data_IF_670880920336
#
_entry.id   IF_670880920336
#
_cell.length_a   1.000
_cell.length_b   1.000
_cell.length_c   1.000
_cell.angle_alpha   90.00
_cell.angle_beta   90.00
_cell.angle_gamma   90.00
#
_symmetry.space_group_name_H-M   'P 1'
#
loop_
_entity.id
_entity.type
_entity.pdbx_description
1 polymer ?
#
# COMPACT_ATOMS: atom_id res chain seq x y z
N UNK A 1 -8.30 -25.76 -11.08
CA UNK A 1 -9.55 -25.33 -10.32
C UNK A 1 -10.32 -24.58 -11.18
N UNK A 2 -11.55 -24.48 -10.81
CA UNK A 2 -12.59 -23.10 -11.33
C UNK A 2 -13.87 -22.82 -10.37
N UNK A 3 -13.72 -21.57 -10.64
CA UNK A 3 -14.59 -20.74 -9.76
C UNK A 3 -15.98 -20.25 -10.50
N UNK A 4 -17.26 -20.57 -10.66
CA UNK A 4 -18.47 -20.64 -11.16
C UNK A 4 -19.30 -19.85 -10.39
N UNK A 5 -20.16 -18.65 -11.30
CA UNK A 5 -21.43 -18.31 -10.98
C UNK A 5 -20.89 -17.02 -9.84
N UNK A 6 -19.69 -16.61 -10.32
CA UNK A 6 -19.35 -15.33 -9.40
C UNK A 6 -19.72 -14.35 -10.23
N UNK A 7 -19.86 -13.00 -9.11
CA UNK A 7 -19.80 -11.56 -9.96
C UNK A 7 -18.13 -10.92 -9.86
N UNK A 8 -17.47 -11.64 -11.29
CA UNK A 8 -16.11 -11.09 -11.12
C UNK A 8 -16.03 -9.61 -11.53
N UNK A 9 -15.08 -9.12 -10.65
CA UNK A 9 -14.05 -7.75 -11.19
C UNK A 9 -13.81 -8.13 -12.62
N UNK A 10 -14.15 -7.90 -13.71
CA UNK A 10 -13.02 -7.14 -14.89
C UNK A 10 -12.64 -6.23 -15.00
N UNK A 11 -11.44 -6.90 -15.75
CA UNK A 11 -10.29 -6.08 -17.02
C UNK A 11 -11.22 -4.58 -17.35
N UNK A 12 -12.30 -4.36 -17.52
CA UNK A 12 -13.22 -3.42 -17.57
C UNK A 12 -13.76 -2.45 -16.79
N UNK A 13 -12.88 -3.18 -15.30
CA UNK A 13 -13.58 -2.24 -13.86
C UNK A 13 -15.31 -2.33 -13.75
N UNK A 14 -15.87 -3.34 -13.96
CA UNK A 14 -17.34 -3.56 -14.36
C UNK A 14 -17.77 -5.05 -13.42
N UNK A 15 -18.48 -5.48 -12.85
CA UNK A 15 -18.67 -6.59 -12.16
C UNK A 15 -19.87 -7.35 -13.29
N UNK A 16 -19.26 -8.48 -13.55
CA UNK A 16 -19.97 -9.41 -14.34
C UNK A 16 -20.32 -10.63 -14.36
N UNK A 17 -21.65 -11.66 -13.96
CA UNK A 17 -21.29 -12.73 -13.61
C UNK A 17 -20.41 -13.97 -14.54
N UNK A 18 -19.94 -14.67 -14.08
CA UNK A 18 -19.09 -15.25 -15.00
C UNK A 18 -18.47 -16.48 -13.92
N UNK A 19 -17.23 -17.53 -15.09
CA UNK A 19 -16.23 -17.96 -14.45
C UNK A 19 -14.97 -17.61 -14.29
N UNK A 20 -14.24 -18.23 -13.72
CA UNK A 20 -12.82 -18.06 -13.33
C UNK A 20 -12.02 -19.52 -13.88
N UNK A 21 -10.83 -19.82 -14.72
CA UNK A 21 -10.55 -20.94 -14.88
C UNK A 21 -8.98 -20.85 -14.35
N UNK A 22 -8.36 -21.35 -13.16
CA UNK A 22 -6.90 -20.90 -12.88
C UNK A 22 -6.18 -22.48 -12.87
N UNK A 23 -5.02 -22.41 -13.58
CA UNK A 23 -4.65 -23.71 -14.25
C UNK A 23 -3.09 -22.78 -13.74
N UNK A 24 -2.26 -23.99 -13.24
CA UNK A 24 -0.50 -23.60 -12.61
C UNK A 24 -0.74 -22.48 -12.04
N UNK A 25 -1.42 -22.11 -11.13
CA UNK A 25 -1.36 -20.83 -10.61
C UNK A 25 -1.85 -19.20 -11.31
N UNK A 26 -2.08 -19.62 -12.66
CA UNK A 26 -2.62 -18.69 -13.42
C UNK A 26 -4.40 -18.72 -14.24
N UNK A 27 -4.36 -17.27 -13.98
CA UNK A 27 -5.75 -17.49 -14.63
C UNK A 27 -5.72 -17.38 -16.76
N UNK A 28 -6.82 -18.65 -16.35
CA UNK A 28 -6.94 -18.85 -18.36
C UNK A 28 -7.91 -18.59 -18.37
N UNK A 29 -7.88 -18.09 -20.15
CA UNK A 29 -9.26 -18.60 -20.76
C UNK A 29 -10.00 -19.32 -20.20
N UNK A 30 -11.40 -19.24 -20.15
CA UNK A 30 -12.23 -20.11 -19.90
C UNK A 30 -12.31 -21.31 -20.63
N UNK A 31 -12.19 -22.34 -20.20
CA UNK A 31 -12.43 -23.67 -20.16
C UNK A 31 -13.11 -24.54 -19.61
N UNK A 32 -13.63 -25.61 -20.35
CA UNK A 32 -14.07 -26.90 -19.82
C UNK A 32 -13.55 -27.74 -18.60
N UNK A 33 -14.31 -28.34 -17.70
CA UNK A 33 -13.36 -28.50 -16.70
C UNK A 33 -12.64 -30.33 -16.81
N UNK A 34 -11.99 -29.99 -16.21
CA UNK A 34 -10.83 -31.34 -16.66
C UNK A 34 -11.33 -32.56 -15.44
N UNK A 35 -10.92 -33.75 -15.99
CA UNK A 35 -11.39 -34.38 -15.11
C UNK A 35 -10.64 -34.61 -13.28
N UNK A 36 -10.92 -34.50 -12.53
CA UNK A 36 -10.66 -34.25 -10.88
C UNK A 36 -10.30 -32.81 -10.82
N UNK A 37 -10.21 -31.70 -11.98
CA UNK A 37 -10.42 -30.60 -11.26
C UNK A 37 -11.47 -30.06 -10.19
N UNK A 38 -10.97 -29.30 -9.76
CA UNK A 38 -11.63 -28.73 -8.19
C UNK A 38 -12.64 -27.49 -9.11
N UNK A 39 -13.97 -27.69 -8.27
CA UNK A 39 -14.97 -27.03 -8.91
C UNK A 39 -15.62 -26.25 -7.82
N UNK A 40 -15.83 -24.94 -7.89
CA UNK A 40 -16.37 -23.97 -6.67
C UNK A 40 -17.31 -23.39 -7.52
N UNK A 41 -18.54 -23.46 -6.39
CA UNK A 41 -19.61 -22.45 -6.49
C UNK A 41 -19.92 -21.26 -6.17
N UNK A 42 -19.62 -19.99 -6.63
CA UNK A 42 -19.22 -19.14 -6.24
C UNK A 42 -20.52 -17.73 -6.41
N UNK A 43 -21.82 -18.50 -6.59
CA UNK A 43 -23.73 -18.12 -6.60
C UNK A 43 -23.18 -17.15 -5.64
N UNK A 44 -23.49 -15.77 -6.04
CA UNK A 44 -24.05 -14.71 -4.92
C UNK A 44 -22.74 -13.92 -4.29
N UNK A 45 -21.76 -14.32 -4.80
CA UNK A 45 -20.36 -13.93 -4.18
C UNK A 45 -19.65 -12.99 -5.43
N UNK A 46 -18.80 -12.16 -5.00
CA UNK A 46 -17.88 -11.41 -5.63
C UNK A 46 -16.56 -12.06 -5.82
N UNK A 47 -16.29 -11.81 -6.99
CA UNK A 47 -14.55 -12.38 -7.25
C UNK A 47 -13.98 -10.93 -7.59
N UNK A 48 -12.90 -11.05 -6.08
CA UNK A 48 -12.17 -9.89 -6.56
C UNK A 48 -10.42 -10.06 -6.75
N UNK A 49 -10.14 -9.51 -7.55
CA UNK A 49 -8.61 -9.61 -7.67
C UNK A 49 -8.12 -9.72 -6.03
N UNK A 50 -6.82 -10.55 -5.89
CA UNK A 50 -6.11 -10.45 -5.02
C UNK A 50 -5.20 -9.00 -4.41
N UNK A 51 -5.74 -8.23 -3.39
CA UNK A 51 -5.25 -7.20 -2.91
C UNK A 51 -3.71 -6.36 -2.53
N UNK A 52 -3.37 -6.18 -3.19
CA UNK A 52 -2.08 -4.91 -3.35
C UNK A 52 -1.36 -4.00 -2.40
N UNK A 53 -1.19 -4.24 -1.08
CA UNK A 53 -0.26 -2.86 -0.28
C UNK A 53 1.12 -2.18 -0.51
N UNK A 54 1.21 -1.33 -0.96
CA UNK A 54 2.45 -0.53 -1.39
C UNK A 54 2.61 0.38 0.27
N UNK A 55 2.03 0.63 1.08
CA UNK A 55 2.32 0.98 2.44
C UNK A 55 1.86 0.65 3.65
N UNK A 56 2.82 -0.17 4.70
CA UNK A 56 2.08 -0.32 5.56
C UNK A 56 3.54 -0.92 6.61
N UNK A 57 3.63 -0.84 7.68
CA UNK A 57 4.52 -1.21 9.10
C UNK A 57 4.88 -2.69 9.03
N UNK A 58 3.39 -2.70 10.26
CA UNK A 58 3.34 -3.69 10.65
C UNK A 58 1.84 -4.36 10.93
N UNK A 59 2.02 -5.62 11.47
CA UNK A 59 0.54 -6.87 11.98
C UNK A 59 1.33 -7.20 13.09
N UNK A 60 0.33 -7.74 13.65
CA UNK A 60 0.62 -9.06 14.73
C UNK A 60 1.55 -8.89 16.02
N UNK A 61 2.32 -7.95 16.32
CA UNK A 61 3.31 -7.24 17.02
C UNK A 61 4.75 -7.34 16.37
N UNK A 62 4.39 -7.31 15.36
CA UNK A 62 5.76 -7.53 14.33
C UNK A 62 5.94 -6.00 13.40
N UNK A 63 6.80 -5.64 12.76
CA UNK A 63 7.19 -4.96 12.36
C UNK A 63 8.42 -5.11 11.14
N UNK A 64 8.27 -4.68 9.93
CA UNK A 64 9.05 -4.68 8.46
C UNK A 64 10.51 -3.87 9.45
N UNK A 65 10.62 -3.55 9.57
CA UNK A 65 11.99 -2.48 10.20
C UNK A 65 12.32 -3.54 11.75
N UNK A 66 11.85 -4.67 11.91
CA UNK A 66 12.83 -5.92 12.76
C UNK A 66 13.71 -6.26 12.20
N UNK A 67 13.68 -6.35 10.70
CA UNK A 67 14.59 -7.05 10.09
C UNK A 67 14.97 -8.08 10.89
N UNK A 68 13.93 -8.92 10.27
CA UNK A 68 14.29 -10.25 10.56
C UNK A 68 13.50 -11.26 9.99
N UNK A 69 13.83 -12.33 9.07
CA UNK A 69 12.44 -13.41 8.55
C UNK A 69 11.21 -13.52 9.28
N UNK A 70 11.37 -13.75 10.42
CA UNK A 70 10.14 -14.25 11.23
C UNK A 70 8.69 -12.74 11.33
N UNK A 71 9.57 -11.50 11.39
CA UNK A 71 8.54 -10.49 11.26
C UNK A 71 8.08 -10.08 9.54
N UNK A 72 8.92 -10.41 8.77
CA UNK A 72 8.15 -10.46 6.77
C UNK A 72 7.18 -11.37 6.97
N UNK A 73 7.56 -12.95 7.79
CA UNK A 73 6.56 -14.20 7.32
C UNK A 73 5.80 -13.72 8.09
N UNK A 74 5.49 -13.37 9.00
CA UNK A 74 4.54 -12.56 10.34
C UNK A 74 3.48 -12.19 9.33
N UNK A 75 3.70 -10.78 8.33
CA UNK A 75 3.13 -9.83 8.12
C UNK A 75 2.67 -10.76 6.74
N UNK A 76 3.62 -11.52 6.13
CA UNK A 76 2.88 -12.46 5.27
C UNK A 76 1.74 -12.98 4.71
N UNK A 77 1.73 -13.62 6.37
CA UNK A 77 0.51 -14.49 6.56
C UNK A 77 -0.62 -13.91 6.76
N UNK A 78 -0.42 -12.58 7.92
CA UNK A 78 -1.40 -11.74 8.26
C UNK A 78 -2.47 -11.36 7.06
N UNK A 79 -1.66 -10.56 6.13
CA UNK A 79 -1.66 -9.85 5.19
C UNK A 79 -2.55 -10.79 4.00
N UNK A 80 -2.08 -12.07 3.51
CA UNK A 80 -2.63 -13.15 2.96
C UNK A 80 -3.93 -13.29 3.49
N UNK A 81 -4.08 -13.55 4.72
CA UNK A 81 -5.28 -14.40 5.55
C UNK A 81 -6.64 -12.70 5.54
N UNK A 82 -6.22 -11.86 5.06
CA UNK A 82 -6.97 -10.82 4.74
C UNK A 82 -6.80 -10.29 3.44
N UNK A 83 -6.51 -11.68 2.47
CA UNK A 83 -6.33 -10.88 0.89
C UNK A 83 -5.52 -9.94 0.25
N UNK A 84 -4.66 -9.65 1.06
CA UNK A 84 -3.64 -9.20 0.74
C UNK A 84 -2.95 -10.31 0.26
N UNK A 85 -2.35 -10.27 -1.04
CA UNK A 85 -1.67 -11.11 -1.92
C UNK A 85 -0.08 -11.16 -2.69
N UNK A 86 0.09 -9.30 -2.51
CA UNK A 86 1.21 -9.04 -2.72
C UNK A 86 1.64 -7.71 -1.76
N UNK A 87 3.09 -7.52 -0.79
CA UNK A 87 3.08 -6.65 -0.01
C UNK A 87 4.20 -5.85 -0.41
N UNK A 88 4.43 -5.04 -0.40
CA UNK A 88 5.69 -3.61 -0.56
C UNK A 88 5.64 -2.65 1.13
N UNK A 89 5.71 -3.10 2.23
CA UNK A 89 6.20 -3.04 3.04
C UNK A 89 6.60 -1.37 3.36
N UNK A 90 6.59 -0.43 4.12
CA UNK A 90 7.36 0.56 4.42
C UNK A 90 8.48 0.39 5.26
N UNK A 91 9.43 1.12 5.17
CA UNK A 91 10.08 1.38 6.39
C UNK A 91 10.01 2.53 7.16
N UNK A 92 10.67 2.53 8.26
CA UNK A 92 10.47 4.16 9.25
C UNK A 92 11.53 4.91 8.81
N UNK A 93 11.90 5.54 9.16
CA UNK A 93 13.10 6.92 9.50
C UNK A 93 14.22 6.23 10.57
N UNK A 94 15.17 5.52 9.96
CA UNK A 94 16.28 4.77 10.61
C UNK A 94 17.72 5.41 9.94
N UNK A 95 18.76 4.85 11.20
CA UNK A 95 20.12 4.70 10.41
C UNK A 95 20.55 4.01 9.18
N UNK A 96 21.01 4.33 8.74
CA UNK A 96 22.13 3.45 7.19
C UNK A 96 22.33 2.13 8.01
N UNK A 97 22.88 1.77 9.27
CA UNK A 97 23.24 0.52 9.72
C UNK A 97 21.90 -0.04 9.69
N UNK A 98 20.67 0.57 10.58
CA UNK A 98 19.31 -0.43 11.16
C UNK A 98 18.73 -0.77 9.34
N UNK A 99 18.70 0.32 8.54
CA UNK A 99 17.98 -0.23 7.20
C UNK A 99 18.96 -0.89 6.58
N UNK A 100 20.19 -1.18 6.66
CA UNK A 100 21.10 -2.50 5.96
C UNK A 100 20.44 -3.87 6.81
N UNK A 101 20.51 -3.57 7.38
CA UNK A 101 19.67 -5.05 8.05
C UNK A 101 18.14 -5.42 7.81
N UNK A 102 17.28 -4.70 7.80
CA UNK A 102 16.16 -4.55 7.03
C UNK A 102 16.20 -5.17 5.55
N UNK A 103 17.22 -4.58 4.63
CA UNK A 103 17.14 -4.55 3.26
C UNK A 103 17.85 -6.32 3.61
N UNK A 104 18.99 -6.63 3.84
CA UNK A 104 19.44 -8.13 4.19
C UNK A 104 18.09 -9.15 4.49
N UNK A 105 17.53 -8.75 4.83
CA UNK A 105 16.58 -9.62 5.34
C UNK A 105 15.13 -9.57 4.55
N UNK A 106 14.78 -8.69 3.86
CA UNK A 106 14.29 -8.93 2.40
C UNK A 106 14.52 -9.18 1.76
N UNK A 107 15.94 -9.12 1.24
CA UNK A 107 16.93 -9.80 0.10
C UNK A 107 17.08 -11.17 0.25
N UNK A 108 16.63 -11.89 1.50
CA UNK A 108 17.17 -13.32 1.92
C UNK A 108 15.77 -13.75 2.06
N UNK A 109 14.37 -13.14 1.94
CA UNK A 109 13.54 -14.06 2.41
C UNK A 109 12.64 -14.57 0.74
N UNK A 110 12.21 -15.91 1.25
CA UNK A 110 11.55 -16.39 0.03
C UNK A 110 10.21 -16.19 -0.25
N UNK A 111 9.45 -16.27 -1.10
CA UNK A 111 7.85 -16.19 -1.31
C UNK A 111 8.02 -17.69 -2.00
N UNK A 112 6.50 -17.86 -0.75
CA UNK A 112 6.34 -19.21 -1.20
C UNK A 112 4.88 -19.70 -0.32
N UNK A 113 4.85 -19.14 0.71
CA UNK A 113 4.00 -18.82 2.22
C UNK A 113 3.52 -17.27 2.70
N UNK A 114 2.22 -17.33 2.25
CA UNK A 114 1.95 -15.45 2.66
C UNK A 114 1.46 -15.17 1.58
N UNK A 115 1.91 -13.98 1.93
CA UNK A 115 1.46 -12.78 0.66
C UNK A 115 3.16 -12.77 0.13
N UNK A 116 3.23 -12.59 -1.20
CA UNK A 116 4.00 -12.06 -1.74
C UNK A 116 5.29 -10.88 -1.66
N UNK A 117 6.51 -10.61 -0.93
CA UNK A 117 6.95 -9.61 -0.75
C UNK A 117 7.27 -9.52 -2.09
N UNK A 118 6.56 -7.95 -2.40
CA UNK A 118 7.02 -7.41 -3.99
C UNK A 118 7.92 -6.63 -4.24
N UNK A 119 8.31 -6.09 -2.97
CA UNK A 119 8.84 -4.70 -3.05
C UNK A 119 9.17 -4.08 -1.45
N UNK A 120 9.74 -2.97 -1.25
CA UNK A 120 9.69 -2.14 -0.17
C UNK A 120 9.60 -0.82 -0.52
N UNK A 121 8.88 0.11 0.09
CA UNK A 121 8.57 1.50 0.10
C UNK A 121 9.67 1.87 1.15
N UNK A 122 10.89 2.69 0.85
CA UNK A 122 11.40 3.38 1.99
C UNK A 122 11.03 4.82 2.09
N UNK A 123 9.82 4.77 2.83
CA UNK A 123 9.71 6.22 3.95
C UNK A 123 10.50 6.53 4.66
N UNK A 124 10.86 8.10 4.63
CA UNK A 124 12.42 8.26 5.25
C UNK A 124 13.24 7.83 4.85
N UNK A 125 14.75 7.99 5.21
CA UNK A 125 15.15 9.33 6.06
C UNK A 125 15.13 10.56 5.41
N UNK A 126 14.35 10.67 4.48
CA UNK A 126 14.28 12.25 3.63
C UNK A 126 13.34 12.64 3.69
N UNK A 127 12.70 13.28 4.84
CA UNK A 127 12.06 14.00 5.04
C UNK A 127 11.90 15.03 5.65
N UNK A 128 10.90 15.97 6.00
CA UNK A 128 10.92 17.14 6.63
C UNK A 128 11.04 17.20 8.29
N UNK A 129 11.97 17.74 9.01
CA UNK A 129 12.09 17.61 10.08
C UNK A 129 10.60 18.58 10.82
N UNK A 130 9.64 19.18 9.93
CA UNK A 130 9.03 19.86 10.20
C UNK A 130 7.63 19.52 10.13
N UNK A 131 7.54 18.35 9.10
CA UNK A 131 6.53 17.09 9.33
C UNK A 131 6.47 15.96 9.52
N UNK A 132 7.85 15.15 10.74
CA UNK A 132 8.26 14.22 10.60
C UNK A 132 6.91 12.94 11.65
N UNK A 133 5.55 13.46 11.37
CA UNK A 133 4.54 12.68 12.18
C UNK A 133 4.88 11.81 13.26
N UNK A 134 4.79 10.18 13.23
CA UNK A 134 5.94 9.53 13.87
C UNK A 134 7.17 8.79 13.77
N UNK A 135 7.46 9.61 12.76
CA UNK A 135 8.62 9.06 12.52
C UNK A 135 9.65 9.61 13.43
N UNK A 136 10.86 8.71 13.59
CA UNK A 136 11.63 9.32 14.75
C UNK A 136 13.14 10.46 13.99
N UNK A 137 12.64 11.80 14.59
CA UNK A 137 13.73 13.19 14.49
C UNK A 137 15.28 12.70 14.24
N UNK A 138 15.67 11.93 15.12
CA UNK A 138 17.20 11.58 15.62
C UNK A 138 17.79 11.00 14.40
N UNK A 139 16.91 10.27 13.11
CA UNK A 139 17.97 9.53 11.95
C UNK A 139 16.91 10.02 10.50
N UNK A 140 16.76 11.72 10.67
CA UNK A 140 16.61 12.22 9.58
C UNK A 140 17.99 12.43 9.18
N UNK A 141 18.00 12.50 7.47
CA UNK A 141 19.08 12.28 6.44
C UNK A 141 18.78 13.53 5.23
N UNK A 142 19.67 14.46 5.00
CA UNK A 142 19.87 14.33 3.98
C UNK A 142 19.45 13.83 2.58
N UNK A 143 18.74 14.30 1.72
CA UNK A 143 18.68 13.23 0.45
C UNK A 143 20.26 12.95 0.14
N UNK A 144 20.07 11.21 -0.45
CA UNK A 144 21.88 11.14 -0.74
C UNK A 144 21.45 10.06 -1.51
N UNK A 145 21.52 10.27 -2.77
CA UNK A 145 21.74 9.02 -4.27
C UNK A 145 22.39 7.78 -3.29
N UNK A 146 23.76 8.33 -2.82
CA UNK A 146 24.56 7.26 -2.76
C UNK A 146 24.13 6.00 -1.82
N UNK A 147 23.67 7.16 -0.76
CA UNK A 147 23.06 6.14 0.06
C UNK A 147 21.39 4.74 -0.22
N UNK A 148 20.86 6.16 -1.15
CA UNK A 148 20.06 5.31 -1.87
C UNK A 148 19.93 3.92 -2.39
N UNK A 149 21.33 4.29 -3.40
CA UNK A 149 22.21 2.93 -3.88
C UNK A 149 22.59 2.20 -3.68
N UNK A 150 23.34 2.35 -2.64
CA UNK A 150 24.08 1.23 -1.50
C UNK A 150 22.71 0.40 -0.66
N UNK A 151 21.54 1.22 -0.07
CA UNK A 151 20.19 0.34 -0.31
C UNK A 151 20.18 -0.62 -0.93
N UNK A 152 19.07 0.00 -1.99
CA UNK A 152 18.97 -0.75 -3.22
C UNK A 152 19.67 -2.08 -3.64
N UNK A 153 20.78 -2.03 -3.36
CA UNK A 153 21.89 -2.55 -4.13
C UNK A 153 21.82 -4.24 -2.67
N UNK A 154 21.38 -3.68 -1.66
CA UNK A 154 21.73 -4.63 -0.85
C UNK A 154 19.95 -4.93 -0.66
N UNK A 155 19.24 -4.39 -0.83
CA UNK A 155 17.58 -4.82 -1.43
C UNK A 155 17.58 -5.87 -2.15
N UNK A 156 18.42 -5.94 -3.20
CA UNK A 156 18.50 -6.52 -4.54
C UNK A 156 17.48 -6.32 -5.25
N UNK A 157 17.48 -5.18 -5.19
CA UNK A 157 16.01 -4.32 -6.14
C UNK A 157 14.93 -4.58 -5.80
N UNK A 158 14.30 -4.41 -4.61
CA UNK A 158 13.10 -4.34 -4.14
C UNK A 158 12.75 -3.42 -3.86
N UNK A 159 13.45 -2.45 -3.22
CA UNK A 159 12.81 -1.02 -3.21
C UNK A 159 12.22 -0.29 -4.19
N UNK A 160 11.30 -0.14 -4.44
CA UNK A 160 10.26 0.44 -5.61
C UNK A 160 9.48 1.62 -5.40
N UNK A 161 9.61 2.47 -3.73
CA UNK A 161 9.32 3.54 -4.05
C UNK A 161 9.84 4.30 -2.73
N UNK A 162 10.37 5.62 -2.93
CA UNK A 162 11.31 6.57 -2.75
C UNK A 162 10.45 7.65 -1.65
N UNK A 163 10.07 8.00 -0.01
CA UNK A 163 9.28 9.10 0.33
C UNK A 163 10.53 10.48 0.58
N UNK A 164 9.81 11.42 -0.22
CA UNK A 164 10.78 12.46 -0.11
C UNK A 164 10.18 13.79 0.18
N UNK A 165 10.58 14.81 1.03
CA UNK A 165 9.95 15.97 1.25
C UNK A 165 10.93 17.07 0.37
N UNK A 166 10.30 17.46 -0.60
CA UNK A 166 11.29 18.03 -1.58
C UNK A 166 11.61 19.58 -1.29
N UNK A 167 11.30 19.80 -0.19
CA UNK A 167 11.85 21.70 0.50
C UNK A 167 13.35 21.23 0.57
N UNK A 168 13.59 19.93 1.20
CA UNK A 168 14.68 19.40 1.99
C UNK A 168 15.54 19.52 1.07
N UNK A 169 17.39 19.69 1.77
CA UNK A 169 18.36 20.33 0.82
C UNK A 169 18.71 18.76 0.13
N UNK A 170 19.21 18.87 -1.49
CA UNK A 170 19.24 18.28 -2.03
C UNK A 170 18.44 17.07 -2.93
N UNK A 171 16.99 17.47 -2.30
CA UNK A 171 15.72 16.33 -2.56
C UNK A 171 15.69 16.65 -4.04
N UNK A 172 15.65 17.74 -4.75
CA UNK A 172 15.23 17.89 -6.43
C UNK A 172 16.29 17.53 -7.20
N UNK A 173 17.34 17.43 -6.68
CA UNK A 173 18.95 16.64 -7.04
C UNK A 173 18.67 15.08 -7.22
N UNK A 174 17.77 14.88 -5.94
CA UNK A 174 17.85 13.22 -6.02
C UNK A 174 16.57 12.73 -6.46
N UNK A 175 15.56 13.20 -6.51
CA UNK A 175 14.29 13.18 -8.15
C UNK A 175 14.91 13.50 -9.25
N UNK A 176 15.38 13.91 -9.66
CA UNK A 176 16.41 14.01 -10.86
C UNK A 176 17.12 12.60 -11.35
N UNK A 177 18.04 12.63 -10.16
CA UNK A 177 19.02 11.40 -10.48
C UNK A 177 18.43 9.96 -10.29
N UNK A 178 17.23 9.65 -9.53
CA UNK A 178 16.86 8.49 -9.23
C UNK A 178 15.30 8.11 -9.88
N UNK A 179 14.79 8.77 -10.34
CA UNK A 179 13.10 8.82 -11.03
C UNK A 179 13.14 7.90 -11.91
N UNK A 180 14.33 7.70 -12.39
CA UNK A 180 14.37 6.33 -13.82
C UNK A 180 14.41 4.97 -13.18
N UNK A 181 15.09 4.71 -11.68
CA UNK A 181 15.82 3.82 -10.93
C UNK A 181 14.66 3.50 -9.95
N UNK A 182 13.53 4.33 -9.66
CA UNK A 182 12.70 3.81 -8.57
C UNK A 182 11.51 5.33 -8.23
N UNK A 183 10.19 4.68 -7.81
CA UNK A 183 9.28 5.92 -8.05
C UNK A 183 9.29 6.34 -7.03
N UNK A 184 9.23 7.64 -7.33
CA UNK A 184 9.67 8.97 -5.93
C UNK A 184 8.09 9.49 -5.80
N UNK A 185 7.98 9.62 -4.15
CA UNK A 185 6.79 10.17 -3.64
C UNK A 185 7.07 11.12 -2.89
N UNK A 186 6.30 12.44 -2.94
CA UNK A 186 5.93 13.05 -1.73
C UNK A 186 5.66 13.09 -0.42
N UNK A 187 6.33 13.26 0.29
CA UNK A 187 6.02 12.63 1.50
C UNK A 187 6.37 13.84 2.82
N UNK A 188 6.09 13.29 3.73
CA UNK A 188 6.27 14.15 5.28
C UNK A 188 6.83 15.23 5.10
N UNK A 189 6.26 16.62 4.53
CA UNK A 189 6.67 17.73 3.53
C UNK A 189 5.72 18.86 3.90
N UNK A 190 6.59 20.34 4.15
CA UNK A 190 6.06 21.42 4.59
C UNK A 190 6.31 22.35 3.08
N UNK A 191 6.38 21.26 1.74
CA UNK A 191 6.41 22.01 0.31
C UNK A 191 5.16 23.19 -0.07
N UNK A 192 6.03 24.11 -0.17
CA UNK A 192 4.78 24.78 -1.33
C UNK A 192 4.48 24.28 -2.66
N UNK A 193 3.43 24.79 -3.35
CA UNK A 193 3.11 24.49 -4.32
C UNK A 193 4.18 24.51 -5.99
N UNK A 194 4.85 25.48 -5.83
CA UNK A 194 5.80 25.88 -6.57
C UNK A 194 6.99 24.93 -6.90
N UNK A 195 7.42 24.37 -5.05
CA UNK A 195 8.29 23.59 -5.34
C UNK A 195 8.52 22.18 -5.64
N UNK A 196 6.48 21.82 -4.92
CA UNK A 196 6.01 20.56 -5.63
C UNK A 196 5.30 20.21 -6.97
N UNK A 197 5.37 21.77 -7.80
CA UNK A 197 5.56 21.70 -9.47
C UNK A 197 7.05 21.21 -9.61
N UNK A 198 8.08 21.58 -9.06
CA UNK A 198 9.10 21.51 -9.38
C UNK A 198 10.08 20.28 -8.91
N UNK A 199 9.63 19.45 -8.16
CA UNK A 199 9.50 17.77 -7.94
C UNK A 199 8.91 17.03 -8.77
N UNK A 200 7.75 17.49 -9.21
CA UNK A 200 7.32 16.63 -10.67
C UNK A 200 7.62 16.79 -11.76
N UNK A 201 8.27 18.22 -11.88
CA UNK A 201 9.44 18.37 -13.06
C UNK A 201 10.42 18.05 -13.18
N UNK A 202 11.21 17.32 -11.83
CA UNK A 202 12.19 16.79 -11.68
C UNK A 202 12.04 15.18 -11.35
N UNK A 203 10.96 14.74 -11.81
CA UNK A 203 10.09 13.20 -11.82
C UNK A 203 9.73 12.36 -10.74
N UNK A 204 9.28 13.03 -9.84
CA UNK A 204 8.53 12.84 -8.73
C UNK A 204 6.79 12.19 -9.57
N UNK A 205 6.22 11.07 -9.48
CA UNK A 205 4.79 11.34 -9.68
C UNK A 205 3.62 10.47 -8.74
N UNK A 206 4.08 10.97 -7.56
CA UNK A 206 3.08 10.43 -6.28
C UNK A 206 3.45 10.83 -5.08
N UNK A 207 2.22 10.51 -4.34
CA UNK A 207 2.13 11.16 -3.31
C UNK A 207 1.58 10.54 -1.93
N UNK A 208 2.29 10.45 -1.30
CA UNK A 208 1.88 9.30 -0.31
C UNK A 208 1.26 9.43 1.18
N UNK A 209 0.17 8.85 1.25
CA UNK A 209 -0.91 9.11 2.06
C UNK A 209 -1.61 10.45 2.45
N UNK A 210 -1.75 10.72 1.31
CA UNK A 210 -2.44 12.31 1.49
C UNK A 210 -3.01 12.88 2.15
N UNK A 211 -2.71 14.34 2.97
CA UNK A 211 -3.58 15.22 3.54
C UNK A 211 -2.33 15.12 4.54
N UNK A 212 -2.04 13.88 5.68
CA UNK A 212 -1.48 13.59 6.36
C UNK A 212 0.08 13.92 6.39
N UNK A 213 0.35 14.53 7.10
CA UNK A 213 2.23 15.22 7.52
C UNK A 213 2.45 16.14 6.47
N UNK A 214 1.56 16.99 5.82
CA UNK A 214 1.30 17.86 4.68
C UNK A 214 0.44 19.23 5.05
N UNK A 215 0.96 20.36 3.97
CA UNK A 215 0.28 21.54 3.94
C UNK A 215 -1.27 20.92 3.67
N UNK A 216 -2.46 21.60 4.16
CA UNK A 216 -3.31 21.72 3.67
C UNK A 216 -4.02 22.34 2.04
N UNK A 217 -4.88 22.27 1.60
CA UNK A 217 -5.38 23.13 0.91
C UNK A 217 -5.99 24.62 1.23
N UNK A 218 -5.80 25.85 0.69
CA UNK A 218 -5.76 27.13 0.95
C UNK A 218 -5.95 27.54 -0.10
N UNK A 219 -6.60 28.95 -0.23
CA UNK A 219 -6.76 29.46 -1.88
C UNK A 219 -6.02 30.68 -1.87
N UNK A 220 -5.14 30.51 -1.25
CA UNK A 220 -3.99 31.19 -1.47
C UNK A 220 -2.68 31.07 -1.50
N UNK A 221 -2.55 29.58 -0.60
CA UNK A 221 -1.47 28.24 -0.64
C UNK A 221 -1.93 27.34 -0.74
N UNK A 222 -2.04 26.89 -2.26
CA UNK A 222 -2.92 25.73 -2.67
C UNK A 222 -2.08 24.17 -2.30
N UNK A 223 -0.69 24.28 -2.02
CA UNK A 223 0.20 23.44 -1.36
C UNK A 223 0.49 22.44 -2.65
N UNK A 224 1.26 20.77 -1.54
CA UNK A 224 1.46 20.20 -2.57
C UNK A 224 0.10 19.19 -3.47
N UNK A 225 -0.61 19.06 -2.58
CA UNK A 225 -2.08 18.27 -3.19
C UNK A 225 -2.64 19.18 -4.46
N UNK A 226 -2.79 20.58 -4.76
CA UNK A 226 -3.18 20.79 -6.00
C UNK A 226 -2.26 20.44 -7.41
N UNK A 227 -0.94 20.96 -6.76
CA UNK A 227 0.61 20.27 -8.16
C UNK A 227 0.32 19.11 -8.21
N UNK A 228 -0.05 18.13 -6.91
CA UNK A 228 0.06 16.87 -7.34
C UNK A 228 -1.87 16.55 -8.54
N UNK A 229 -2.61 17.09 -8.24
CA UNK A 229 -3.81 16.77 -9.27
C UNK A 229 -3.46 17.30 -10.43
N UNK A 230 -2.91 18.75 -10.54
CA UNK A 230 -2.68 19.14 -12.05
C UNK A 230 -1.98 18.71 -12.75
N UNK A 231 -0.23 17.79 -12.26
CA UNK A 231 0.15 17.09 -12.93
C UNK A 231 -0.32 15.47 -12.98
N UNK A 232 -1.85 14.75 -12.19
CA UNK A 232 -2.16 13.60 -12.53
C UNK A 232 -1.03 12.85 -11.94
N UNK A 233 -0.83 13.14 -10.48
CA UNK A 233 0.01 12.29 -9.36
C UNK A 233 -0.70 11.23 -8.88
N UNK A 234 -0.32 10.03 -8.52
CA UNK A 234 -0.99 8.83 -7.88
C UNK A 234 -0.68 8.99 -6.21
N UNK A 235 -1.94 9.17 -5.69
CA UNK A 235 -2.13 9.55 -4.72
C UNK A 235 -2.43 8.47 -3.58
N UNK A 236 -1.88 8.33 -2.30
CA UNK A 236 -2.36 7.09 -1.02
C UNK A 236 -3.38 7.83 -0.70
N UNK A 237 -4.21 7.07 -0.22
CA UNK A 237 -5.33 7.16 1.11
C UNK A 237 -5.45 5.84 1.89
N UNK A 238 -5.41 6.19 3.32
CA UNK A 238 -6.05 5.44 4.13
C UNK A 238 -7.10 5.91 4.76
N UNK A 239 -8.29 4.94 4.23
CA UNK A 239 -9.68 4.84 4.10
C UNK A 239 -9.78 3.95 5.87
N UNK A 240 -9.78 4.58 7.07
CA UNK A 240 -10.09 4.08 8.29
C UNK A 240 -10.72 4.58 8.79
N UNK A 241 -11.56 5.29 8.57
CA UNK A 241 -12.08 6.17 9.44
C UNK A 241 -11.79 7.16 10.49
N UNK A 242 -10.29 6.76 10.20
CA UNK A 242 -9.70 7.91 11.65
C UNK A 242 -8.15 9.03 10.87
N UNK A 243 -7.91 8.76 9.78
CA UNK A 243 -7.28 9.75 9.35
C UNK A 243 -8.04 10.45 8.45
N UNK A 244 -8.62 10.25 7.75
CA UNK A 244 -9.48 11.19 6.78
C UNK A 244 -10.66 10.70 6.85
N UNK A 245 -11.79 12.07 6.98
CA UNK A 245 -12.98 12.57 6.78
C UNK A 245 -13.58 11.65 5.05
N UNK A 246 -14.47 10.95 5.43
CA UNK A 246 -15.55 10.70 4.41
C UNK A 246 -15.34 11.79 3.47
N UNK A 247 -15.75 12.75 3.37
CA UNK A 247 -16.57 13.86 2.71
C UNK A 247 -14.98 14.12 1.67
N UNK A 248 -13.37 13.98 2.35
CA UNK A 248 -12.74 14.26 1.79
C UNK A 248 -12.06 12.73 0.74
N UNK A 249 -12.26 11.81 1.13
CA UNK A 249 -12.31 10.41 0.56
C UNK A 249 -13.29 10.91 -0.78
N UNK A 250 -14.17 11.38 -0.29
CA UNK A 250 -15.16 11.25 -2.02
C UNK A 250 -14.62 12.41 -3.31
N UNK A 251 -14.02 13.41 -2.04
CA UNK A 251 -13.65 14.42 -2.78
C UNK A 251 -12.05 14.12 -3.43
N UNK A 252 -11.14 13.70 -3.20
CA UNK A 252 -10.40 12.93 -3.95
C UNK A 252 -10.51 12.12 -5.29
N UNK A 253 -11.09 10.87 -4.39
CA UNK A 253 -11.83 10.43 -5.79
C UNK A 253 -12.68 10.79 -6.90
N UNK A 254 -13.48 11.51 -6.81
CA UNK A 254 -13.97 12.85 -7.66
C UNK A 254 -13.20 13.59 -8.46
N UNK A 255 -11.96 14.32 -7.45
CA UNK A 255 -11.26 14.67 -8.39
C UNK A 255 -9.62 14.41 -9.25
N UNK A 256 -9.13 13.40 -8.35
CA UNK A 256 -7.97 12.59 -8.91
C UNK A 256 -8.35 11.41 -9.99
N UNK A 257 -9.97 11.29 -10.20
CA UNK A 257 -10.08 9.76 -10.75
C UNK A 257 -9.58 8.75 -10.16
N UNK A 258 -10.67 7.78 -10.56
CA UNK A 258 -10.14 6.20 -10.26
C UNK A 258 -8.90 5.87 -10.44
N UNK A 259 -8.32 5.81 -11.40
CA UNK A 259 -6.87 5.42 -12.39
C UNK A 259 -5.74 6.22 -11.41
N UNK A 260 -5.97 7.22 -10.21
CA UNK A 260 -4.98 8.00 -9.71
C UNK A 260 -4.66 7.85 -7.99
N UNK A 261 -6.01 6.85 -7.82
CA UNK A 261 -6.26 6.76 -6.24
C UNK A 261 -5.64 5.77 -5.70
N UNK A 262 -4.84 5.24 -4.91
CA UNK A 262 -4.65 4.02 -4.46
C UNK A 262 -4.40 3.88 -3.32
N UNK A 263 -5.35 2.78 -2.34
CA UNK A 263 -5.58 2.61 -0.90
C UNK A 263 -4.62 2.11 -0.43
N UNK A 264 -4.36 1.93 1.18
CA UNK A 264 -2.87 1.65 1.56
C UNK A 264 -3.87 1.66 2.81
N UNK A 265 -2.86 0.77 3.90
CA UNK A 265 -3.35 0.13 5.20
C UNK A 265 -2.87 1.23 6.41
N UNK A 266 -0.91 1.65 5.47
CA UNK A 266 -0.57 2.29 6.84
C UNK A 266 -0.48 1.83 8.28
N UNK A 267 -0.55 0.50 7.97
CA UNK A 267 -0.82 -0.01 9.68
C UNK A 267 0.46 -0.70 10.42
N UNK A 268 0.46 -0.50 11.40
CA UNK A 268 1.57 -0.47 12.47
C UNK A 268 1.41 -1.85 12.81
N UNK A 269 2.08 -2.13 14.03
CA UNK A 269 2.36 -3.76 14.48
C UNK A 269 1.41 -3.84 15.85
N UNK A 270 0.54 -2.76 15.85
CA UNK A 270 -0.87 -3.19 16.58
C UNK A 270 -2.18 -3.77 15.43
N UNK A 271 -2.06 -3.45 14.38
CA UNK A 271 -3.27 -4.55 13.70
C UNK A 271 -3.54 -5.78 13.83
N UNK A 272 -4.39 -6.05 13.74
CA UNK A 272 -4.42 -7.37 14.06
C UNK A 272 -4.49 -8.26 15.35
N UNK A 273 -4.17 -7.02 16.72
CA UNK A 273 -4.08 -6.95 18.10
C UNK A 273 -5.22 -6.08 18.77
N UNK A 274 -5.42 -6.18 19.94
CA UNK A 274 -6.46 -5.50 21.01
C UNK A 274 -5.49 -4.26 21.47
N UNK A 275 -6.50 -3.65 21.95
CA UNK A 275 -5.83 -2.09 22.67
C UNK A 275 -4.86 -2.41 23.61
N UNK A 276 -3.89 -1.40 23.58
CA UNK A 276 -2.89 -1.56 24.17
C UNK A 276 -1.87 -0.79 24.25
N UNK A 277 -0.21 -0.86 24.12
CA UNK A 277 1.04 0.21 24.22
C UNK A 277 1.72 -0.89 23.35
N UNK A 278 2.05 -0.33 22.37
CA UNK A 278 3.00 -0.53 21.12
C UNK A 278 4.28 -0.05 20.54
N UNK A 279 4.38 -0.02 19.62
CA UNK A 279 5.62 0.82 19.25
C UNK A 279 5.85 0.87 17.77
N UNK A 280 6.23 2.26 17.05
CA UNK A 280 6.25 2.53 15.58
C UNK A 280 7.67 3.35 15.44
N UNK A 281 8.61 2.90 14.73
CA UNK A 281 9.80 3.41 14.80
C UNK A 281 10.69 3.89 15.98
N UNK A 282 10.58 3.01 16.62
CA UNK A 282 11.50 2.95 17.80
C UNK A 282 10.71 3.76 19.22
N UNK A 283 9.18 4.71 18.88
CA UNK A 283 8.55 5.44 19.45
C UNK A 283 7.19 4.97 20.38
N UNK A 284 6.86 4.97 21.23
CA UNK A 284 5.92 4.51 22.00
C UNK A 284 4.51 5.09 21.96
N UNK A 285 3.84 3.70 20.91
CA UNK A 285 2.36 4.32 20.64
C UNK A 285 1.32 3.88 21.49
N UNK A 286 0.33 4.15 21.94
CA UNK A 286 -1.16 3.59 22.54
C UNK A 286 -2.15 3.70 21.50
N UNK A 287 -2.79 2.22 21.85
CA UNK A 287 -3.90 2.19 20.83
C UNK A 287 -4.77 1.90 21.66
N UNK A 288 -6.16 2.95 20.86
CA UNK A 288 -7.71 2.58 21.80
C UNK A 288 -8.67 2.25 20.71
N UNK A 289 -9.39 1.55 20.61
CA UNK A 289 -10.33 1.18 19.51
C UNK A 289 -9.70 1.33 18.18
N UNK A 290 -9.97 2.72 17.28
CA UNK A 290 -9.70 2.24 15.64
C UNK A 290 -8.40 3.50 15.65
N UNK A 291 -7.89 3.90 16.90
CA UNK A 291 -7.20 4.75 17.10
C UNK A 291 -5.45 4.74 17.32
N UNK A 292 -4.98 4.59 17.00
CA UNK A 292 -2.99 4.96 17.04
C UNK A 292 -2.60 6.06 17.48
N UNK A 293 -1.97 6.33 18.65
CA UNK A 293 -1.36 7.50 18.70
C UNK A 293 -0.37 7.73 19.17
N UNK A 294 0.79 8.35 19.34
CA UNK A 294 2.14 8.66 20.20
C UNK A 294 1.47 9.16 21.75
N UNK A 295 2.22 8.00 22.77
CA UNK A 295 2.04 8.18 23.92
C UNK A 295 2.39 9.12 24.53
N UNK A 296 3.53 10.05 24.05
CA UNK A 296 3.57 11.29 24.65
C UNK A 296 3.64 12.32 24.16
N UNK A 297 2.70 12.18 22.51
CA UNK A 297 1.92 13.58 21.81
C UNK A 297 0.38 12.77 21.41
N UNK A 298 -0.45 12.64 21.82
CA UNK A 298 -1.62 12.02 21.78
C UNK A 298 -2.58 12.57 20.46
N UNK A 299 -2.17 14.00 20.57
CA UNK A 299 -2.77 14.46 19.09
C UNK A 299 -2.09 13.79 18.04
N UNK A 300 -0.67 13.10 17.72
CA UNK A 300 -0.25 12.54 16.55
C UNK A 300 -0.87 11.64 16.50
N UNK A 301 -1.45 11.03 15.02
CA UNK A 301 -1.95 9.59 14.47
C UNK A 301 -0.18 8.65 14.15
N UNK A 302 -0.37 7.81 15.01
CA UNK A 302 1.20 7.29 14.77
C UNK A 302 0.50 5.64 14.09
N UNK A 303 0.93 5.81 12.40
CA UNK A 303 -0.45 4.83 11.72
C UNK A 303 -1.49 4.68 11.53
N UNK A 304 -1.85 3.23 10.98
CA UNK A 304 -3.01 2.72 11.77
C UNK A 304 -2.66 1.13 11.99
N UNK A 305 -4.37 0.83 12.79
CA UNK A 305 -4.50 -0.51 13.37
C UNK A 305 -5.74 -1.35 12.61
N UNK A 306 -5.78 -1.06 11.10
CA UNK A 306 -6.38 -1.48 10.01
C UNK A 306 -5.64 -1.85 8.84
N UNK A 307 -6.45 -3.38 8.41
CA UNK A 307 -5.43 -3.69 7.12
C UNK A 307 -6.27 -3.37 6.16
N UNK A 308 -5.79 -3.73 5.21
CA UNK A 308 -6.20 -2.98 3.18
C UNK A 308 -7.36 -3.37 3.47
N UNK A 309 -7.63 -4.61 3.36
CA UNK A 309 -8.81 -5.29 2.96
C UNK A 309 -10.11 -4.53 3.80
N UNK A 310 -9.98 -3.99 5.34
CA UNK A 310 -11.19 -3.38 6.13
C UNK A 310 -10.91 -1.71 5.27
N UNK A 311 -9.76 -1.02 4.72
CA UNK A 311 -9.86 0.28 4.78
C UNK A 311 -10.59 0.05 3.15
N UNK A 312 -10.50 -0.62 2.65
CA UNK A 312 -11.41 -1.23 1.35
C UNK A 312 -12.66 -1.10 1.52
N UNK A 313 -13.16 -1.85 2.41
CA UNK A 313 -14.39 -2.00 2.90
C UNK A 313 -15.04 -1.11 3.63
N UNK A 314 -14.34 -0.69 4.44
CA UNK A 314 -14.83 0.75 4.91
C UNK A 314 -14.64 2.20 3.97
N UNK A 315 -14.06 2.44 2.60
CA UNK A 315 -14.46 3.46 1.71
C UNK A 315 -15.71 2.63 1.07
N UNK A 316 -15.98 1.64 0.97
CA UNK A 316 -17.26 1.20 0.14
C UNK A 316 -18.64 1.36 1.07
N UNK A 317 -18.31 1.14 2.20
CA UNK A 317 -19.47 1.03 3.01
C UNK A 317 -20.46 2.05 3.46
N UNK A 318 -18.81 2.47 4.22
CA UNK A 318 -18.99 3.73 5.36
C UNK A 318 -18.81 5.11 4.38
N UNK A 319 -17.95 4.77 3.56
CA UNK A 319 -17.64 6.35 2.66
C UNK A 319 -18.38 6.60 1.64
N UNK A 320 -18.97 5.57 0.80
CA UNK A 320 -19.72 5.77 -0.14
C UNK A 320 -18.77 5.98 -1.36
N UNK A 321 -17.67 5.32 -1.75
CA UNK A 321 -16.90 4.89 -2.79
C UNK A 321 -17.96 4.24 -3.55
N UNK A 322 -17.42 4.08 -5.00
CA UNK A 322 -17.94 2.80 -5.84
C UNK A 322 -17.32 1.93 -5.42
N UNK A 323 -17.91 0.62 -5.09
CA UNK A 323 -17.00 -0.74 -5.30
C UNK A 323 -15.98 -0.94 -6.12
N UNK A 324 -16.30 -1.32 -7.18
CA UNK A 324 -15.18 -0.68 -8.61
C UNK A 324 -14.11 0.32 -8.85
N UNK A 325 -14.38 1.25 -7.67
CA UNK A 325 -13.46 2.48 -7.92
C UNK A 325 -12.39 1.86 -6.42
N UNK A 326 -13.12 1.27 -5.52
CA UNK A 326 -12.40 0.80 -3.94
C UNK A 326 -11.77 -0.19 -4.86
N UNK A 327 -11.86 -1.53 -5.29
CA UNK A 327 -11.12 -2.45 -5.45
C UNK A 327 -9.96 -2.33 -6.37
N UNK A 328 -10.47 -1.13 -7.62
CA UNK A 328 -8.95 -1.10 -8.27
C UNK A 328 -8.03 -0.25 -7.90
N UNK A 329 -8.72 0.96 -6.81
CA UNK A 329 -7.70 1.79 -5.91
C UNK A 329 -6.81 0.57 -5.14
N UNK A 330 -7.35 -0.54 -4.12
CA UNK A 330 -6.78 -1.45 -3.79
C UNK A 330 -6.03 -2.78 -4.45
N UNK A 331 -5.97 -2.93 -5.65
CA UNK A 331 -5.71 -4.10 -6.38
C UNK A 331 -4.90 -3.15 -7.96
N UNK A 332 -5.50 -3.11 -8.59
CA UNK A 332 -4.58 -2.92 -9.84
C UNK A 332 -3.88 -1.74 -10.07
N UNK A 333 -4.23 -0.65 -9.25
CA UNK A 333 -3.63 0.42 -9.16
C UNK A 333 -2.35 0.89 -8.51
N UNK A 334 -2.18 0.00 -7.39
CA UNK A 334 -0.95 -0.39 -6.32
C UNK A 334 -0.32 -0.57 -7.26
N UNK A 335 -0.47 -1.82 -7.83
CA UNK A 335 -0.11 -3.28 -8.99
C UNK A 335 1.53 -2.49 -9.74
N UNK A 336 -0.01 -1.76 -10.47
CA UNK A 336 0.81 -0.70 -11.79
C UNK A 336 1.93 0.47 -11.32
N UNK A 337 1.78 0.90 -9.93
CA UNK A 337 2.27 1.92 -9.25
C UNK A 337 3.89 1.33 -9.65
N UNK A 338 4.17 0.06 -8.87
CA UNK A 338 5.34 -0.40 -8.32
C UNK A 338 5.77 -1.23 -9.34
N UNK A 339 4.82 -1.51 -10.77
CA UNK A 339 5.63 -2.31 -11.69
C UNK A 339 5.06 -3.52 -12.05
N UNK A 340 4.31 -4.11 -11.18
CA UNK A 340 4.00 -5.72 -11.00
C UNK A 340 2.57 -6.15 -11.48
N UNK A 341 2.29 -5.16 -12.39
CA UNK A 341 0.61 -5.33 -12.65
C UNK A 341 0.43 -6.56 -13.86
N UNK A 342 1.64 -6.99 -14.12
CA UNK A 342 1.63 -7.84 -15.01
C UNK A 342 1.43 -9.79 -14.64
N UNK A 343 1.66 -9.23 -13.06
CA UNK A 343 1.43 -10.67 -12.00
C UNK A 343 0.06 -10.53 -11.43
N UNK A 344 0.13 -9.05 -10.84
CA UNK A 344 -0.83 -9.23 -10.23
C UNK A 344 -2.20 -8.07 -9.94
N UNK A 345 -2.92 -7.54 -9.04
CA UNK A 345 -3.78 -6.57 -9.14
C UNK A 345 -4.98 -6.70 -10.10
N UNK A 346 -5.20 -7.85 -10.55
CA UNK A 346 -6.32 -8.11 -12.16
C UNK A 346 -6.31 -9.64 -11.86
N UNK A 347 -7.84 -10.14 -12.50
CA UNK A 347 -8.27 -11.11 -12.33
C UNK A 347 -8.34 -11.59 -14.55
N UNK A 348 -7.41 -10.54 -15.15
CA UNK A 348 -7.43 -10.99 -16.52
C UNK A 348 -6.63 -12.14 -16.68
N UNK A 349 -6.67 -12.81 -17.61
CA UNK A 349 -5.73 -14.02 -18.33
C UNK A 349 -4.51 -13.22 -18.51
N UNK A 350 -3.84 -14.62 -17.71
CA UNK A 350 -1.81 -14.61 -17.82
C UNK A 350 -1.87 -14.35 -16.62
N UNK A 351 -2.53 -13.58 -15.64
CA UNK A 351 -1.91 -12.83 -14.29
C UNK A 351 -2.36 -14.12 -13.26
N UNK A 352 -1.70 -14.05 -11.75
CA UNK A 352 -1.72 -15.16 -10.79
C UNK A 352 -3.53 -14.99 -10.77
N UNK A 353 -3.37 -16.22 -10.32
CA UNK A 353 -4.90 -16.68 -9.81
C UNK A 353 -5.31 -16.80 -8.06
N UNK A 354 -5.03 -15.19 -8.39
CA UNK A 354 -5.12 -14.84 -6.76
C UNK A 354 -6.49 -14.35 -6.46
N UNK A 355 -7.29 -14.58 -6.04
CA UNK A 355 -8.79 -14.40 -5.58
C UNK A 355 -9.62 -14.32 -4.76
N UNK A 356 -10.04 -13.48 -4.20
CA UNK A 356 -10.84 -13.15 -2.75
C UNK A 356 -12.29 -13.49 -3.65
N UNK A 357 -13.05 -14.53 -2.82
CA UNK A 357 -14.94 -14.67 -2.73
C UNK A 357 -15.13 -14.04 -1.54
N UNK A 358 -15.81 -13.06 -1.70
CA UNK A 358 -16.32 -12.00 -0.80
C UNK A 358 -17.97 -11.79 -0.70
N UNK A 359 -18.76 -11.95 0.41
CA UNK A 359 -20.22 -11.30 -0.05
C UNK A 359 -21.21 -10.41 -0.46
N UNK A 360 -22.04 -9.67 -0.47
CA UNK A 360 -22.37 -8.58 -0.70
C UNK A 360 -21.83 -7.71 0.64
N UNK A 361 -21.77 -7.98 2.00
CA UNK A 361 -21.42 -7.44 2.84
C UNK A 361 -20.22 -6.99 3.34
N UNK A 362 -19.40 -8.12 1.80
CA UNK A 362 -17.91 -7.40 1.23
C UNK A 362 -17.10 -8.12 2.87
N UNK A 363 -17.44 -9.57 3.33
CA UNK A 363 -17.49 -10.12 4.17
C UNK A 363 -16.68 -11.49 3.18
N UNK A 364 -14.94 -11.75 3.68
CA UNK A 364 -14.43 -12.64 3.05
C UNK A 364 -14.89 -14.03 3.26
N UNK A 365 -14.98 -14.65 2.18
CA UNK A 365 -15.99 -16.06 2.69
C UNK A 365 -14.36 -17.21 1.90
N UNK A 366 -13.36 -16.48 0.86
CA UNK A 366 -12.36 -17.69 0.90
C UNK A 366 -11.28 -16.47 0.08
N UNK A 367 -10.22 -17.17 0.51
CA UNK A 367 -8.99 -16.19 -0.67
C UNK A 367 -8.31 -17.50 -1.08
N UNK A 368 -7.94 -17.26 -2.36
CA UNK A 368 -6.94 -18.60 -3.36
C UNK A 368 -5.78 -17.44 -3.58
N UNK A 369 -4.61 -18.12 -3.42
CA UNK A 369 -3.66 -17.72 -3.97
C UNK A 369 -3.22 -18.52 -5.00
N UNK A 370 -2.83 -18.31 -6.12
CA UNK A 370 -2.06 -18.70 -7.40
C UNK A 370 -2.76 -19.85 -7.08
N UNK A 371 -4.46 -20.33 -7.08
CA UNK A 371 -5.65 -21.28 -6.88
C UNK A 371 -5.16 -22.16 -6.25
N UNK A 372 -4.56 -22.01 -4.91
CA UNK A 372 -4.33 -22.37 -4.32
C UNK A 372 -5.52 -21.77 -2.80
N UNK A 373 -6.24 -22.15 -1.94
CA UNK A 373 -7.10 -22.14 -1.24
C UNK A 373 -6.05 -21.79 0.07
N UNK A 374 -6.76 -20.52 0.55
CA UNK A 374 -5.33 -20.28 1.92
C UNK A 374 -6.36 -20.12 2.85
N UNK A 375 -7.87 -19.35 3.10
CA UNK A 375 -8.80 -19.09 3.95
C UNK A 375 -10.03 -19.74 3.41
#
# INVERSE_FOLDING_TARGET
>A
MIIKNALIYTPRHTFEEGSLTIREGRIVPFAQPEEGEEIVDATGAYALPGLVDIHFHGAMGKDFCDGNEEAIQTLADFEAGKGVLAICPATMTFSEEILNGVMDAAAAHQNGRGADLVGINMEGPFISPNKVGAQNPEYLHKADVAMFRRLQKRANGLIKLVDIAPEEPGALEFIAACHDEVRISIAHTCTSYDTANAAFDAGATHMTHLYNAMPGITHREPGPIIAALERGAEVELITDNVHIHPAMVRFTFNTFGDDHVILIADSMMACGLPDGQYSLGGQAVTVSGPRATLTEHPGTIAGSATCLYDCMKRAVLEMNVPLESAVRAASENPAKSIGIDNDYGSLAAGRYGNVILADKELNIQAVYQKGTRIV
#
